data_IF_509018783691
#
_entry.id   IF_509018783691
#
_cell.length_a   1.000
_cell.length_b   1.000
_cell.length_c   1.000
_cell.angle_alpha   90.00
_cell.angle_beta   90.00
_cell.angle_gamma   90.00
#
_symmetry.space_group_name_H-M   'P 1'
#
loop_
_entity.id
_entity.type
_entity.pdbx_description
1 polymer ?
#
# COMPACT_ATOMS: atom_id res chain seq x y z
N UNK A 1 -0.96 -11.48 -24.67
CA UNK A 1 0.93 -10.92 -23.47
C UNK A 1 2.04 -10.82 -24.36
N UNK A 2 2.47 -9.71 -24.37
CA UNK A 2 3.84 -9.35 -25.27
C UNK A 2 5.15 -9.42 -24.27
N UNK A 3 6.32 -9.82 -24.60
CA UNK A 3 7.67 -9.34 -24.07
C UNK A 3 8.23 -9.02 -24.22
N UNK A 4 9.13 -7.98 -23.25
CA UNK A 4 9.98 -7.25 -23.81
C UNK A 4 11.43 -7.44 -23.15
N UNK A 5 12.38 -7.09 -23.38
CA UNK A 5 13.50 -7.11 -22.48
C UNK A 5 14.56 -5.60 -22.75
N UNK A 6 14.17 -4.84 -23.51
CA UNK A 6 14.77 -3.36 -23.22
C UNK A 6 13.82 -2.46 -22.85
N UNK A 7 14.21 -1.70 -22.05
CA UNK A 7 13.84 -0.29 -21.64
C UNK A 7 12.94 0.54 -22.92
N UNK A 8 13.67 0.48 -24.42
CA UNK A 8 13.50 1.40 -25.49
C UNK A 8 12.13 0.91 -26.13
N UNK A 9 11.98 -0.91 -26.03
CA UNK A 9 10.51 -1.23 -26.37
C UNK A 9 9.33 -1.19 -25.74
N UNK A 10 9.85 -1.08 -24.39
CA UNK A 10 8.96 -1.33 -23.47
C UNK A 10 8.46 -0.16 -23.29
N UNK A 11 8.75 1.05 -23.46
CA UNK A 11 8.55 2.65 -23.25
C UNK A 11 7.66 3.00 -24.26
N UNK A 12 8.54 2.09 -26.03
CA UNK A 12 7.78 2.92 -27.05
C UNK A 12 5.89 2.07 -26.96
N UNK A 13 6.05 0.92 -26.16
CA UNK A 13 4.86 0.40 -26.32
C UNK A 13 3.57 0.91 -25.32
N UNK A 14 4.57 1.55 -24.40
CA UNK A 14 3.50 2.32 -23.12
C UNK A 14 3.08 3.67 -23.30
N UNK A 15 3.14 4.07 -25.08
CA UNK A 15 3.25 5.78 -24.81
C UNK A 15 1.40 6.45 -24.79
N UNK A 16 0.76 5.45 -25.38
CA UNK A 16 -0.47 5.55 -25.25
C UNK A 16 -1.29 5.10 -24.37
N UNK A 17 -0.52 4.41 -23.45
CA UNK A 17 -1.51 3.73 -22.40
C UNK A 17 -2.08 4.59 -21.14
N UNK A 18 -3.93 4.80 -21.23
CA UNK A 18 -4.22 5.43 -20.28
C UNK A 18 -4.25 5.23 -18.78
N UNK A 19 -3.85 3.90 -18.29
CA UNK A 19 -3.77 3.51 -16.98
C UNK A 19 -3.06 2.28 -17.09
N UNK A 20 -1.80 2.22 -16.09
CA UNK A 20 -0.58 1.34 -16.50
C UNK A 20 -0.85 0.67 -14.74
N UNK A 21 -1.35 -0.18 -14.51
CA UNK A 21 -0.90 -1.25 -13.47
C UNK A 21 0.18 -2.34 -13.51
N UNK A 22 1.16 -2.10 -12.70
CA UNK A 22 2.36 -2.79 -12.40
C UNK A 22 2.46 -3.48 -11.41
N UNK A 23 3.26 -4.70 -11.72
CA UNK A 23 3.51 -5.55 -10.33
C UNK A 23 5.13 -6.14 -10.56
N UNK A 24 5.88 -5.49 -9.90
CA UNK A 24 7.53 -5.84 -9.97
C UNK A 24 7.24 -6.86 -9.25
N UNK A 25 8.54 -7.74 -9.42
CA UNK A 25 8.49 -9.25 -9.07
C UNK A 25 10.09 -9.72 -8.94
N UNK A 26 10.49 -10.50 -8.54
CA UNK A 26 11.64 -11.47 -9.46
C UNK A 26 11.47 -12.86 -9.99
N UNK A 27 10.38 -12.85 -10.17
CA UNK A 27 9.68 -14.31 -11.20
C UNK A 27 9.45 -15.39 -9.82
N UNK A 28 9.50 -16.79 -10.28
CA UNK A 28 8.68 -17.98 -9.66
C UNK A 28 7.55 -17.74 -9.00
N UNK A 29 6.48 -17.14 -9.69
CA UNK A 29 5.23 -16.85 -9.31
C UNK A 29 4.42 -17.98 -8.58
N UNK A 30 3.81 -17.46 -7.98
CA UNK A 30 2.61 -17.77 -6.84
C UNK A 30 1.29 -17.41 -6.92
N UNK A 31 0.19 -17.85 -5.72
CA UNK A 31 -0.74 -17.59 -5.74
C UNK A 31 -0.80 -16.10 -4.93
N UNK A 32 0.08 -15.80 -4.40
CA UNK A 32 0.10 -14.39 -3.68
C UNK A 32 0.37 -13.36 -4.64
N UNK A 33 1.27 -13.46 -5.76
CA UNK A 33 1.68 -12.52 -7.41
C UNK A 33 0.18 -12.72 -8.25
N UNK A 34 -0.66 -13.67 -7.92
CA UNK A 34 -1.54 -14.03 -8.88
C UNK A 34 -2.46 -12.71 -8.46
N UNK A 35 -2.52 -12.73 -7.19
CA UNK A 35 -3.45 -11.75 -6.35
C UNK A 35 -3.09 -10.44 -6.75
N UNK A 36 -1.81 -10.05 -6.91
CA UNK A 36 -1.28 -8.81 -7.32
C UNK A 36 -1.65 -8.00 -8.13
N UNK A 37 -1.62 -9.48 -9.63
CA UNK A 37 -2.07 -9.31 -11.02
C UNK A 37 -3.30 -9.04 -10.80
N UNK A 38 -4.19 -9.85 -10.46
CA UNK A 38 -5.73 -9.73 -10.56
C UNK A 38 -6.32 -8.11 -10.13
N UNK A 39 -5.46 -7.90 -8.99
CA UNK A 39 -6.50 -6.58 -8.12
C UNK A 39 -5.58 -5.36 -9.42
N UNK A 40 -4.65 -5.93 -9.88
CA UNK A 40 -4.36 -4.67 -11.13
C UNK A 40 -5.04 -4.71 -11.84
N UNK A 41 -5.43 -6.13 -12.56
CA UNK A 41 -6.11 -5.97 -13.59
C UNK A 41 -7.72 -5.33 -13.98
N UNK A 42 -8.19 -5.64 -12.51
CA UNK A 42 -9.54 -4.63 -12.40
C UNK A 42 -9.33 -3.24 -12.04
N UNK A 43 -8.27 -2.47 -11.74
CA UNK A 43 -8.49 -1.20 -11.56
C UNK A 43 -7.35 -0.58 -12.44
N UNK A 44 -7.10 -1.01 -13.58
CA UNK A 44 -5.97 -0.49 -15.01
C UNK A 44 -6.78 -1.19 -16.14
N UNK A 45 -6.01 -0.51 -17.57
CA UNK A 45 -6.32 -0.61 -18.39
C UNK A 45 -4.80 -1.50 -19.38
N UNK A 46 -4.10 -1.25 -18.97
CA UNK A 46 -2.51 -2.12 -19.36
C UNK A 46 -1.95 -2.72 -18.16
N UNK A 47 -2.08 -4.16 -17.98
CA UNK A 47 -0.66 -4.53 -17.12
C UNK A 47 -0.15 -4.89 -17.43
N UNK A 48 1.12 -5.01 -16.66
CA UNK A 48 2.41 -4.79 -16.97
C UNK A 48 3.33 -5.78 -15.62
N UNK A 49 3.68 -6.69 -15.73
CA UNK A 49 4.70 -7.19 -14.85
C UNK A 49 6.23 -7.46 -14.91
N UNK A 50 7.29 -6.89 -14.03
CA UNK A 50 8.56 -7.50 -14.02
C UNK A 50 8.88 -8.60 -13.40
N UNK A 51 9.73 -9.71 -14.44
CA UNK A 51 10.67 -10.62 -14.04
C UNK A 51 12.00 -10.15 -13.71
N UNK A 52 12.24 -9.51 -12.43
CA UNK A 52 14.15 -9.52 -12.50
C UNK A 52 14.33 -9.88 -11.06
N UNK A 53 15.03 -10.88 -11.25
CA UNK A 53 15.87 -10.89 -10.14
C UNK A 53 17.52 -10.40 -9.75
N UNK A 54 17.14 -9.25 -8.98
CA UNK A 54 17.85 -8.24 -8.92
C UNK A 54 18.91 -8.20 -8.05
N UNK A 55 20.49 -8.03 -8.67
CA UNK A 55 21.70 -8.68 -7.53
C UNK A 55 21.57 -7.79 -6.23
N UNK A 56 21.41 -6.82 -6.87
CA UNK A 56 22.16 -5.52 -5.66
C UNK A 56 21.24 -5.79 -4.20
N UNK A 57 20.32 -7.08 -4.17
CA UNK A 57 19.60 -7.03 -2.74
C UNK A 57 19.84 -8.20 -2.49
N UNK A 58 20.68 -9.05 -2.67
CA UNK A 58 21.35 -10.46 -2.09
C UNK A 58 22.56 -10.13 -1.75
N UNK A 59 23.27 -10.41 -0.62
CA UNK A 59 24.09 -10.22 0.08
C UNK A 59 25.23 -11.78 -0.29
N UNK A 60 26.29 -11.29 -0.38
CA UNK A 60 27.54 -12.69 -0.54
C UNK A 60 27.18 -13.85 -0.46
N UNK A 61 26.46 -14.08 0.73
CA UNK A 61 25.97 -15.57 1.33
C UNK A 61 24.47 -15.85 1.06
N UNK A 62 23.87 -14.78 0.27
CA UNK A 62 22.37 -15.48 0.19
C UNK A 62 22.23 -15.98 -1.07
N UNK A 63 20.91 -16.39 -1.24
CA UNK A 63 20.11 -17.30 -2.16
C UNK A 63 20.53 -16.99 -3.28
N UNK A 64 20.98 -16.16 -3.99
CA UNK A 64 21.47 -15.57 -5.48
C UNK A 64 21.44 -16.44 -6.68
N UNK A 65 22.16 -17.44 -6.32
CA UNK A 65 22.77 -18.51 -7.25
C UNK A 65 21.59 -19.48 -7.35
N UNK A 66 20.79 -19.75 -6.62
CA UNK A 66 19.88 -20.72 -6.20
C UNK A 66 18.25 -20.15 -6.13
N UNK A 67 18.01 -19.10 -6.56
CA UNK A 67 16.80 -18.70 -6.36
C UNK A 67 16.07 -19.10 -7.74
N UNK A 68 14.81 -19.29 -7.49
CA UNK A 68 14.35 -20.10 -8.59
C UNK A 68 14.28 -19.31 -9.72
N UNK A 69 13.73 -19.96 -11.06
CA UNK A 69 13.76 -19.41 -12.41
C UNK A 69 13.03 -20.15 -13.32
N UNK A 70 11.55 -20.60 -12.79
CA UNK A 70 10.57 -21.30 -13.91
C UNK A 70 9.93 -20.42 -14.96
N UNK A 71 10.31 -19.19 -15.79
CA UNK A 71 10.45 -18.44 -16.38
C UNK A 71 8.66 -19.13 -17.35
N UNK A 72 9.20 -20.86 -18.14
CA UNK A 72 7.80 -21.12 -18.29
C UNK A 72 6.65 -21.06 -17.94
N UNK A 73 6.94 -21.39 -16.67
CA UNK A 73 5.69 -21.62 -15.50
C UNK A 73 5.25 -19.80 -15.51
N UNK A 74 5.98 -19.16 -15.05
CA UNK A 74 5.36 -17.98 -14.52
C UNK A 74 5.37 -16.86 -15.90
N UNK A 75 5.90 -17.36 -17.16
CA UNK A 75 5.18 -17.06 -18.62
C UNK A 75 2.90 -17.69 -18.49
N UNK A 76 3.18 -18.44 -18.30
CA UNK A 76 2.01 -19.03 -18.39
C UNK A 76 0.89 -19.08 -16.70
N UNK A 77 1.45 -18.30 -16.10
CA UNK A 77 0.52 -17.70 -15.06
C UNK A 77 0.35 -16.04 -15.27
N UNK A 78 0.99 -15.82 -16.11
CA UNK A 78 1.14 -14.34 -16.44
C UNK A 78 -0.14 -14.09 -17.98
N UNK A 79 0.10 -14.96 -18.58
CA UNK A 79 -0.79 -15.02 -19.55
C UNK A 79 -2.29 -15.25 -18.96
N UNK A 80 -2.50 -16.63 -18.30
CA UNK A 80 -3.69 -16.78 -17.76
C UNK A 80 -4.43 -15.53 -17.10
N UNK A 81 -3.72 -14.85 -16.02
CA UNK A 81 -4.04 -13.41 -15.30
C UNK A 81 -4.46 -12.30 -16.06
N UNK A 82 -4.27 -12.80 -17.14
CA UNK A 82 -4.53 -11.29 -18.31
C UNK A 82 -3.13 -10.43 -18.33
N UNK A 83 -2.11 -10.31 -18.16
CA UNK A 83 -1.19 -9.79 -17.90
C UNK A 83 -0.94 -9.05 -19.55
N UNK A 84 -1.08 -8.08 -19.75
CA UNK A 84 -0.83 -7.66 -20.75
C UNK A 84 1.16 -7.44 -21.53
N UNK A 85 1.61 -7.02 -20.60
CA UNK A 85 3.13 -6.95 -20.90
C UNK A 85 4.02 -7.87 -19.88
N UNK A 86 5.14 -8.62 -20.31
CA UNK A 86 5.97 -9.12 -19.66
C UNK A 86 7.08 -8.43 -19.95
N UNK A 87 7.92 -7.73 -18.56
CA UNK A 87 9.09 -7.06 -18.64
C UNK A 87 9.99 -7.99 -18.09
N UNK A 88 10.91 -8.86 -18.99
CA UNK A 88 12.13 -9.15 -18.97
C UNK A 88 13.63 -8.99 -18.69
N UNK A 89 13.86 -7.89 -18.21
CA UNK A 89 15.05 -7.30 -18.55
C UNK A 89 16.42 -7.68 -18.30
N UNK A 90 17.36 -7.88 -18.74
CA UNK A 90 18.47 -8.66 -17.70
C UNK A 90 19.60 -7.76 -17.06
N UNK A 91 20.24 -8.10 -16.11
CA UNK A 91 21.11 -7.43 -15.38
C UNK A 91 22.34 -6.06 -16.57
N UNK A 92 22.54 -6.74 -17.29
CA UNK A 92 23.38 -6.09 -17.97
C UNK A 92 22.61 -4.98 -18.56
N UNK A 93 21.14 -5.30 -19.01
CA UNK A 93 20.01 -3.96 -19.30
C UNK A 93 19.90 -3.05 -18.10
N UNK A 94 19.79 -3.60 -16.93
CA UNK A 94 19.44 -2.74 -15.88
C UNK A 94 20.91 -1.93 -15.28
N UNK A 95 21.93 -2.30 -15.26
CA UNK A 95 22.78 -1.73 -14.54
C UNK A 95 24.75 -2.08 -15.78
N UNK A 96 23.92 -1.88 -16.81
CA UNK A 96 25.46 -1.89 -17.73
C UNK A 96 25.76 -2.76 -17.73
N UNK A 97 27.26 -3.19 -18.45
CA UNK A 97 28.61 -3.64 -18.35
C UNK A 97 29.17 -3.80 -17.44
N UNK A 98 29.21 -2.99 -16.81
CA UNK A 98 30.45 -2.86 -14.99
C UNK A 98 30.20 -4.43 -14.60
N UNK A 99 31.84 -4.35 -13.73
CA UNK A 99 32.08 -5.65 -13.65
C UNK A 99 30.89 -6.04 -12.21
N UNK A 100 30.03 -7.19 -12.10
CA UNK A 100 29.18 -7.70 -12.19
C UNK A 100 29.15 -7.88 -10.34
N UNK A 101 29.95 -7.56 -10.05
CA UNK A 101 30.47 -7.64 -8.60
C UNK A 101 31.02 -6.71 -7.45
N UNK A 102 31.35 -5.37 -8.43
CA UNK A 102 31.56 -4.04 -7.80
C UNK A 102 30.75 -2.89 -8.46
N UNK A 103 29.70 -2.63 -7.30
CA UNK A 103 28.53 -1.48 -7.60
C UNK A 103 29.07 -0.33 -7.17
N UNK A 104 30.52 -0.07 -7.43
CA UNK A 104 31.30 1.35 -7.27
C UNK A 104 30.53 1.84 -8.25
N UNK A 105 30.66 2.00 -9.30
CA UNK A 105 30.13 3.06 -10.45
C UNK A 105 28.27 3.31 -10.52
N UNK A 106 28.04 2.27 -9.60
CA UNK A 106 26.25 2.58 -9.94
C UNK A 106 25.35 3.79 -9.23
N UNK A 107 25.12 4.46 -9.58
CA UNK A 107 24.07 5.56 -8.70
C UNK A 107 22.82 4.57 -8.22
N UNK A 108 22.73 4.16 -6.80
CA UNK A 108 22.08 3.99 -5.90
C UNK A 108 20.84 4.65 -5.28
N UNK A 109 20.14 4.25 -4.64
CA UNK A 109 19.08 5.12 -3.86
C UNK A 109 19.51 4.14 -2.51
N UNK A 110 19.69 5.45 -1.70
CA UNK A 110 19.90 5.13 -0.05
C UNK A 110 18.40 5.08 0.89
N UNK A 111 17.74 4.05 1.59
CA UNK A 111 16.89 4.81 2.49
C UNK A 111 16.90 5.18 3.45
N UNK A 112 16.29 5.89 4.48
CA UNK A 112 16.56 6.40 5.83
C UNK A 112 17.08 5.36 6.61
N UNK A 113 17.97 5.82 7.44
CA UNK A 113 18.40 4.77 8.56
C UNK A 113 17.78 4.52 9.38
N UNK A 114 16.58 4.91 9.82
CA UNK A 114 15.50 4.63 10.57
C UNK A 114 14.39 3.32 9.95
N UNK A 115 14.55 3.39 8.35
CA UNK A 115 13.59 2.09 8.56
C UNK A 115 14.57 1.00 8.02
N UNK A 116 15.74 0.77 7.91
CA UNK A 116 16.58 -0.22 7.72
C UNK A 116 16.98 -0.80 8.88
N UNK A 117 17.85 -0.12 10.08
CA UNK A 117 18.28 -0.36 11.68
C UNK A 117 17.25 -1.28 12.06
N UNK A 118 16.16 -1.66 11.69
CA UNK A 118 14.94 -2.55 12.50
C UNK A 118 15.19 -4.11 11.39
N UNK A 119 14.15 -5.19 12.42
CA UNK A 119 13.65 -6.22 11.43
C UNK A 119 14.83 -6.78 10.36
N UNK A 120 14.55 -7.30 8.73
CA UNK A 120 15.01 -7.42 7.96
C UNK A 120 16.24 -6.69 8.05
N UNK A 121 16.36 -5.42 7.71
CA UNK A 121 17.38 -4.50 7.24
C UNK A 121 18.17 -4.79 8.35
N UNK A 122 18.83 -5.05 9.57
CA UNK A 122 18.83 -5.63 10.44
C UNK A 122 20.09 -6.57 9.93
N UNK A 123 19.34 -7.67 9.67
CA UNK A 123 20.16 -8.72 9.09
C UNK A 123 20.72 -8.88 7.89
N UNK A 124 20.04 -8.31 6.77
CA UNK A 124 20.55 -8.05 5.51
C UNK A 124 20.92 -6.38 5.03
N UNK A 125 21.81 -5.98 5.81
CA UNK A 125 22.95 -5.18 5.29
C UNK A 125 23.01 -4.79 3.24
N UNK A 126 22.11 -3.30 3.03
CA UNK A 126 22.21 -3.16 1.86
C UNK A 126 20.99 -3.73 1.30
N UNK A 127 20.30 -4.76 1.61
CA UNK A 127 19.33 -5.34 1.15
C UNK A 127 17.94 -4.58 0.66
N UNK A 128 17.67 -3.71 1.49
CA UNK A 128 16.81 -2.50 0.95
C UNK A 128 17.37 -1.07 0.45
N UNK A 129 18.83 -1.13 0.35
CA UNK A 129 19.36 0.04 -1.14
C UNK A 129 19.31 -0.37 -2.28
N UNK A 130 19.30 -2.08 -2.13
CA UNK A 130 19.10 -2.87 -3.66
C UNK A 130 17.93 -2.58 -4.15
N UNK A 131 16.72 -2.62 -2.91
CA UNK A 131 15.43 -2.87 -3.37
C UNK A 131 14.70 -1.17 -3.91
N UNK A 132 15.34 -0.68 -3.32
CA UNK A 132 15.22 1.02 -3.53
C UNK A 132 15.77 1.30 -4.44
N UNK A 133 16.93 1.00 -5.33
CA UNK A 133 17.15 1.15 -6.67
C UNK A 133 16.82 0.68 -7.28
N UNK A 134 16.51 -0.44 -7.53
CA UNK A 134 15.92 -1.21 -8.65
C UNK A 134 14.68 -1.13 -8.73
N UNK A 135 13.63 -0.53 -7.54
CA UNK A 135 11.89 0.08 -7.79
C UNK A 135 11.95 1.10 -8.21
N UNK A 136 13.14 2.20 -7.73
CA UNK A 136 12.78 3.59 -8.13
C UNK A 136 13.28 3.29 -10.06
N UNK A 137 14.34 2.14 -10.19
CA UNK A 137 14.46 2.28 -11.82
C UNK A 137 13.43 1.59 -12.64
N UNK A 138 12.90 0.85 -12.16
CA UNK A 138 11.41 0.04 -12.80
C UNK A 138 10.22 1.24 -12.56
N UNK A 139 10.32 1.72 -11.94
CA UNK A 139 9.48 3.20 -12.15
C UNK A 139 9.17 3.74 -12.55
N UNK A 140 10.51 4.30 -12.54
CA UNK A 140 11.23 5.58 -13.56
C UNK A 140 10.84 4.72 -15.17
N UNK A 141 11.04 3.51 -15.49
CA UNK A 141 10.93 2.76 -16.95
C UNK A 141 9.53 2.57 -16.98
N UNK A 142 8.67 2.29 -16.29
CA UNK A 142 7.51 1.99 -16.47
C UNK A 142 5.95 3.19 -16.59
N UNK A 143 6.87 3.84 -15.60
CA UNK A 143 5.47 4.99 -15.21
C UNK A 143 4.57 4.75 -14.82
N UNK A 144 4.47 4.13 -14.11
CA UNK A 144 2.61 3.27 -14.02
C UNK A 144 1.76 4.54 -13.55
N UNK A 145 0.15 4.61 -13.49
CA UNK A 145 -0.25 4.67 -12.62
C UNK A 145 -1.13 4.25 -11.05
N UNK A 146 -0.47 2.90 -11.20
CA UNK A 146 -0.42 2.23 -10.02
C UNK A 146 0.55 1.25 -9.86
N UNK A 147 1.53 0.79 -8.85
CA UNK A 147 1.88 -0.23 -8.43
C UNK A 147 1.98 -0.82 -7.01
N UNK A 148 1.53 -2.44 -7.39
CA UNK A 148 0.98 -3.68 -6.57
C UNK A 148 2.21 -4.09 -6.18
N UNK A 149 2.43 -3.87 -3.90
CA UNK A 149 3.12 -5.00 -3.46
C UNK A 149 2.44 -5.88 -2.27
N UNK A 150 2.87 -6.94 -2.36
CA UNK A 150 2.34 -7.74 -1.13
C UNK A 150 2.73 -7.06 0.59
N UNK A 151 1.97 -6.88 0.77
CA UNK A 151 2.10 -6.99 2.41
C UNK A 151 3.09 -8.09 3.41
N UNK A 152 3.33 -9.42 2.57
CA UNK A 152 4.20 -9.93 3.33
C UNK A 152 6.02 -9.45 3.27
N UNK A 153 5.99 -8.80 2.68
CA UNK A 153 7.50 -7.62 2.65
C UNK A 153 7.23 -6.02 3.49
N UNK A 154 6.25 -6.38 4.74
CA UNK A 154 5.88 -5.46 5.13
C UNK A 154 6.97 -3.89 5.34
N UNK A 155 8.52 -4.36 5.87
CA UNK A 155 9.74 -3.32 5.78
C UNK A 155 9.49 -2.73 4.25
N UNK A 156 9.22 -3.46 3.08
CA UNK A 156 9.88 -3.26 1.93
C UNK A 156 8.81 -2.18 1.41
N UNK A 157 7.45 -3.23 1.58
CA UNK A 157 6.59 -2.01 1.36
C UNK A 157 6.13 -0.44 1.90
N UNK A 158 6.49 -0.32 3.24
CA UNK A 158 6.72 0.82 4.30
C UNK A 158 8.02 2.12 3.39
N UNK A 159 9.33 1.31 3.32
CA UNK A 159 10.30 1.87 2.73
C UNK A 159 9.77 2.16 0.97
N UNK A 160 9.23 1.59 0.20
CA UNK A 160 8.97 2.16 -1.09
C UNK A 160 7.71 3.24 -0.82
N UNK A 161 6.72 2.68 -0.11
CA UNK A 161 6.06 4.37 0.02
C UNK A 161 6.70 5.55 0.82
N UNK A 162 7.65 5.36 1.65
CA UNK A 162 8.69 6.56 1.88
C UNK A 162 9.31 7.20 0.94
N UNK A 163 9.74 6.32 0.08
CA UNK A 163 10.70 6.18 -1.13
C UNK A 163 9.99 6.97 -2.20
N UNK A 164 8.34 6.67 -2.43
CA UNK A 164 7.51 7.03 -3.44
C UNK A 164 7.28 8.83 -2.56
N UNK A 165 6.97 9.28 -2.18
CA UNK A 165 6.48 10.18 -1.18
C UNK A 165 7.51 11.35 -1.43
N UNK A 166 9.04 11.00 -0.56
CA UNK A 166 10.25 11.43 -0.59
C UNK A 166 10.83 12.37 -2.26
N UNK A 167 10.31 11.09 -2.93
CA UNK A 167 11.23 11.62 -4.57
C UNK A 167 9.89 11.68 -5.28
N UNK A 168 8.86 12.62 -5.11
CA UNK A 168 7.72 11.93 -5.98
C UNK A 168 7.41 11.48 -6.79
N UNK A 169 7.74 10.28 -6.49
CA UNK A 169 7.54 8.98 -7.89
C UNK A 169 6.22 9.05 -8.27
N UNK A 170 5.88 8.73 -9.57
CA UNK A 170 4.73 8.65 -10.18
C UNK A 170 4.08 7.88 -9.52
N UNK A 171 2.70 7.83 -9.52
CA UNK A 171 1.67 6.60 -9.45
C UNK A 171 1.44 6.45 -8.09
N UNK A 172 0.64 5.55 -7.72
CA UNK A 172 0.28 5.03 -6.10
C UNK A 172 0.80 3.64 -5.75
N UNK A 173 1.20 3.95 -5.08
CA UNK A 173 1.91 2.56 -3.84
C UNK A 173 0.63 1.27 -3.16
N UNK A 174 0.27 0.71 -4.06
CA UNK A 174 -1.17 -0.23 -3.46
C UNK A 174 -0.72 -1.58 -3.02
N UNK A 175 -1.10 -1.43 -1.95
CA UNK A 175 -0.97 -2.49 -0.45
C UNK A 175 -1.84 -3.84 -0.68
N UNK A 176 -1.19 -4.76 -0.84
CA UNK A 176 -2.38 -6.18 -1.37
C UNK A 176 -2.22 -7.31 -0.01
N UNK A 177 -3.41 -7.41 0.60
CA UNK A 177 -3.34 -8.88 1.53
C UNK A 177 -2.51 -9.67 1.03
N UNK A 178 -1.63 -10.08 2.27
CA UNK A 178 -1.13 -11.68 2.51
C UNK A 178 -1.99 -12.50 2.24
N UNK A 179 -1.52 -13.80 1.20
CA UNK A 179 -2.05 -14.46 0.59
C UNK A 179 -1.45 -15.86 1.30
N UNK A 180 -2.32 -16.84 1.90
CA UNK A 180 -2.03 -18.29 2.68
C UNK A 180 -2.56 -19.08 1.92
N UNK A 181 -1.79 -19.85 1.99
CA UNK A 181 -2.27 -21.91 1.26
C UNK A 181 -3.04 -21.86 2.92
N UNK A 182 -3.81 -23.08 2.77
CA UNK A 182 -4.95 -23.74 3.50
C UNK A 182 -4.36 -24.18 4.96
N UNK A 183 -3.39 -24.54 4.80
CA UNK A 183 -2.19 -24.78 6.18
C UNK A 183 -2.16 -23.19 6.94
N UNK A 184 -2.20 -22.16 6.70
CA UNK A 184 -1.83 -20.95 6.90
C UNK A 184 -0.78 -20.43 6.45
N UNK A 185 0.48 -21.27 5.90
CA UNK A 185 1.56 -20.85 5.54
C UNK A 185 1.48 -19.90 4.47
N UNK A 186 2.08 -18.09 4.50
CA UNK A 186 2.46 -17.47 3.49
C UNK A 186 2.62 -17.98 2.24
N UNK A 187 2.30 -17.52 1.07
CA UNK A 187 3.18 -18.10 -0.01
C UNK A 187 4.42 -17.22 -0.15
N UNK A 188 5.47 -18.12 -0.40
CA UNK A 188 6.45 -17.20 -1.19
C UNK A 188 7.30 -18.24 -2.36
N UNK A 189 8.20 -17.79 -3.14
CA UNK A 189 8.98 -18.76 -3.80
C UNK A 189 9.86 -19.03 -3.16
N UNK A 190 10.63 -18.88 -2.41
CA UNK A 190 10.97 -19.82 -0.83
C UNK A 190 10.54 -21.21 -0.57
N UNK A 191 9.34 -20.90 -0.70
CA UNK A 191 8.34 -22.05 -0.12
C UNK A 191 9.09 -23.81 -0.44
N UNK A 192 9.56 -22.94 -2.11
CA UNK A 192 9.63 -24.46 -2.65
C UNK A 192 10.98 -25.21 -2.28
N UNK A 193 11.69 -24.74 -1.55
CA UNK A 193 12.92 -25.26 -0.56
C UNK A 193 12.65 -25.97 0.45
N UNK A 194 11.38 -26.01 1.21
CA UNK A 194 11.12 -27.12 2.09
C UNK A 194 10.43 -28.34 2.18
N UNK A 195 11.04 -29.01 2.36
CA UNK A 195 10.16 -30.58 2.85
C UNK A 195 9.01 -30.59 3.24
N UNK A 196 8.36 -31.66 3.13
CA UNK A 196 6.55 -31.67 3.55
C UNK A 196 6.72 -31.50 5.13
N UNK A 197 7.54 -31.97 6.18
CA UNK A 197 7.94 -32.00 7.48
C UNK A 197 8.21 -30.43 7.56
N UNK A 198 9.20 -29.85 7.16
CA UNK A 198 9.51 -28.49 7.18
C UNK A 198 8.44 -27.36 6.76
N UNK A 199 7.48 -27.75 5.70
CA UNK A 199 6.36 -26.73 5.39
C UNK A 199 5.60 -26.86 6.51
N UNK A 200 5.22 -27.93 7.40
CA UNK A 200 3.81 -28.42 8.65
C UNK A 200 5.00 -27.45 9.90
N UNK A 201 5.85 -27.63 9.83
CA UNK A 201 6.24 -26.49 10.67
C UNK A 201 6.84 -25.80 10.81
N UNK A 202 6.90 -24.52 9.84
CA UNK A 202 6.72 -23.35 9.00
C UNK A 202 5.18 -22.60 9.78
N UNK A 203 3.75 -23.69 9.20
CA UNK A 203 2.84 -23.08 10.01
C UNK A 203 2.39 -22.53 11.40
N UNK A 204 3.92 -23.15 12.18
CA UNK A 204 4.41 -21.81 13.36
C UNK A 204 4.14 -20.26 13.48
N UNK A 205 5.03 -20.23 12.11
CA UNK A 205 5.10 -18.58 12.28
C UNK A 205 3.25 -17.97 12.00
N UNK A 206 2.75 -18.47 11.34
CA UNK A 206 1.03 -17.64 10.91
C UNK A 206 0.53 -18.45 11.83
N UNK A 207 0.52 -19.52 13.16
CA UNK A 207 -0.43 -19.25 14.19
C UNK A 207 0.01 -18.25 15.05
N UNK A 208 1.61 -18.55 15.68
CA UNK A 208 2.34 -17.33 16.35
C UNK A 208 1.37 -16.09 16.28
N UNK A 209 1.30 -15.36 14.84
CA UNK A 209 1.09 -14.12 14.51
C UNK A 209 -0.77 -14.31 14.47
N UNK A 210 -1.43 -15.39 14.87
CA UNK A 210 -3.03 -15.71 14.58
C UNK A 210 -3.37 -15.55 16.36
N UNK A 211 -2.08 -16.12 17.21
CA UNK A 211 -2.52 -16.07 18.53
C UNK A 211 -1.96 -14.76 19.03
N UNK A 212 -1.24 -14.11 18.90
CA UNK A 212 -1.13 -12.76 19.24
C UNK A 212 -2.30 -11.49 18.45
N UNK A 213 -2.63 -11.64 17.70
CA UNK A 213 -3.89 -11.05 17.21
C UNK A 213 -5.02 -11.28 17.89
N UNK A 214 -5.51 -13.02 18.00
CA UNK A 214 -6.69 -12.91 19.24
C UNK A 214 -5.81 -12.45 20.57
N UNK A 215 -4.82 -12.38 21.38
CA UNK A 215 -4.43 -11.85 22.34
C UNK A 215 -5.03 -10.11 22.35
N UNK A 216 -4.51 -9.50 20.93
CA UNK A 216 -5.02 -8.27 20.57
C UNK A 216 -6.54 -7.82 20.58
N UNK A 217 -7.16 -8.94 20.27
CA UNK A 217 -8.66 -8.61 19.79
C UNK A 217 -9.04 -8.69 21.40
N UNK A 218 -8.78 -9.44 22.41
CA UNK A 218 -9.09 -9.17 23.77
C UNK A 218 -8.44 -8.13 24.56
N UNK A 219 -7.97 -7.60 24.06
CA UNK A 219 -7.52 -6.05 25.07
C UNK A 219 -5.89 -6.17 25.03
N UNK A 220 -5.23 -7.16 24.52
CA UNK A 220 -3.27 -7.35 25.26
C UNK A 220 -2.77 -5.98 23.93
N UNK A 221 -2.38 -4.93 24.60
CA UNK A 221 -1.62 -4.18 23.88
C UNK A 221 -0.37 -4.26 24.21
N UNK A 222 0.11 -4.71 25.02
CA UNK A 222 1.73 -5.14 25.45
C UNK A 222 2.84 -5.75 24.32
N UNK A 223 3.63 -5.36 23.78
CA UNK A 223 5.18 -6.27 22.87
C UNK A 223 5.33 -7.49 23.78
N UNK A 224 5.88 -7.10 25.04
CA UNK A 224 6.40 -8.27 25.78
C UNK A 224 5.30 -9.63 25.67
N UNK A 225 3.74 -9.20 26.06
CA UNK A 225 3.25 -10.13 26.05
C UNK A 225 3.03 -10.90 24.44
N UNK A 226 2.68 -9.56 23.15
CA UNK A 226 2.38 -10.57 22.56
C UNK A 226 3.42 -11.37 21.59
N UNK A 227 4.83 -10.85 21.75
CA UNK A 227 6.27 -11.22 21.31
C UNK A 227 6.14 -12.81 21.92
N UNK A 228 6.32 -12.76 23.59
CA UNK A 228 6.09 -14.24 24.50
C UNK A 228 5.32 -14.92 23.65
N UNK A 229 3.83 -14.88 23.28
CA UNK A 229 3.27 -15.62 22.56
C UNK A 229 3.20 -16.85 21.50
N UNK A 230 4.14 -15.70 20.32
CA UNK A 230 4.74 -15.66 19.62
C UNK A 230 5.51 -16.80 19.33
N UNK A 231 6.77 -16.42 20.38
CA UNK A 231 8.14 -17.00 20.52
C UNK A 231 7.48 -18.04 20.72
N UNK A 232 6.76 -18.57 21.83
CA UNK A 232 6.22 -19.74 22.41
C UNK A 232 5.92 -21.10 21.62
N UNK A 233 4.80 -20.11 20.49
CA UNK A 233 4.45 -20.71 19.27
C UNK A 233 5.34 -21.73 18.26
N UNK A 234 6.72 -20.56 18.02
CA UNK A 234 7.80 -21.47 17.71
C UNK A 234 8.33 -22.12 18.11
N UNK A 235 9.10 -21.85 19.51
CA UNK A 235 9.33 -23.19 20.13
C UNK A 235 9.00 -24.55 20.24
N UNK A 236 7.22 -24.68 20.05
CA UNK A 236 6.86 -25.30 20.53
C UNK A 236 6.86 -26.14 19.06
N UNK A 237 7.07 -25.98 17.98
CA UNK A 237 7.87 -26.29 16.77
C UNK A 237 8.96 -27.00 16.66
N UNK A 238 9.72 -26.38 17.24
CA UNK A 238 11.30 -26.52 17.04
C UNK A 238 12.46 -26.07 16.42
N UNK A 239 11.09 -24.21 16.59
CA UNK A 239 11.79 -23.09 15.63
C UNK A 239 12.13 -22.28 16.25
N UNK A 240 13.57 -21.55 16.19
CA UNK A 240 13.99 -20.08 16.69
C UNK A 240 14.07 -19.03 16.03
N UNK A 241 12.99 -18.08 16.25
CA UNK A 241 13.06 -16.40 15.49
C UNK A 241 14.62 -15.95 15.75
N UNK A 242 14.93 -15.57 14.07
CA UNK A 242 15.84 -14.47 13.81
C UNK A 242 15.08 -13.35 14.52
N UNK A 243 14.28 -12.87 14.11
CA UNK A 243 13.75 -11.54 15.26
C UNK A 243 12.19 -11.97 15.07
N UNK A 244 11.50 -11.42 15.90
CA UNK A 244 9.92 -10.94 16.69
C UNK A 244 9.91 -9.41 17.35
N UNK A 245 9.31 -8.92 16.35
CA UNK A 245 9.43 -7.49 16.95
C UNK A 245 8.22 -6.76 16.63
N UNK A 246 7.59 -6.19 17.27
CA UNK A 246 6.37 -4.84 17.16
C UNK A 246 7.14 -3.11 17.09
N UNK A 247 6.51 -2.77 15.68
CA UNK A 247 6.81 -1.85 15.25
C UNK A 247 5.79 -1.04 14.87
N UNK A 248 6.07 0.51 14.72
CA UNK A 248 4.88 1.24 13.94
C UNK A 248 5.58 1.22 12.52
N UNK A 249 3.91 0.36 11.92
CA UNK A 249 3.83 0.19 10.66
C UNK A 249 4.29 1.53 9.22
N UNK A 250 4.41 2.36 9.77
CA UNK A 250 5.15 3.62 8.74
C UNK A 250 6.58 3.90 9.14
N UNK A 251 6.80 4.28 10.50
CA UNK A 251 8.13 4.60 10.62
C UNK A 251 9.30 3.71 11.39
N UNK A 252 8.50 2.00 11.42
CA UNK A 252 9.30 0.89 11.70
C UNK A 252 10.17 1.11 12.88
N UNK A 253 10.11 1.82 13.78
CA UNK A 253 10.57 2.22 14.74
C UNK A 253 9.68 1.13 15.66
N UNK A 254 10.66 0.68 16.86
CA UNK A 254 9.60 -0.38 18.09
C UNK A 254 9.15 0.46 19.05
N UNK A 255 7.70 -0.46 18.80
CA UNK A 255 7.06 0.04 20.04
C UNK A 255 6.94 -0.88 21.36
N UNK A 256 6.91 -0.06 22.66
CA UNK A 256 6.06 -1.23 23.78
C UNK A 256 4.89 -1.36 24.09
N UNK A 257 3.91 -0.73 23.41
CA UNK A 257 2.27 -0.87 23.62
C UNK A 257 1.94 -0.72 22.43
N UNK A 258 0.23 -1.13 21.86
CA UNK A 258 -0.47 -0.50 20.47
C UNK A 258 -1.13 0.45 21.45
N UNK A 259 -1.39 1.53 21.03
CA UNK A 259 -2.51 2.26 20.60
C UNK A 259 -3.00 2.41 19.86
N UNK A 260 -3.08 2.52 18.69
CA UNK A 260 -3.88 2.23 17.64
C UNK A 260 -3.57 1.25 16.40
N UNK A 261 -2.28 1.20 16.28
CA UNK A 261 -2.07 0.36 15.39
C UNK A 261 -0.19 -0.19 16.00
N UNK A 262 -0.12 -1.02 15.25
CA UNK A 262 1.20 -1.82 15.76
C UNK A 262 1.63 -2.90 14.22
N UNK A 263 2.70 -3.05 14.02
CA UNK A 263 2.88 -4.39 13.02
C UNK A 263 4.03 -5.23 13.54
N UNK A 264 3.45 -6.45 14.20
CA UNK A 264 3.96 -7.75 14.72
C UNK A 264 4.43 -8.31 13.23
N UNK A 265 6.02 -8.41 13.15
CA UNK A 265 7.26 -9.16 12.07
C UNK A 265 7.60 -9.63 12.95
N UNK A 266 8.15 -10.99 11.85
CA UNK A 266 8.72 -12.66 12.07
C UNK A 266 9.54 -12.42 11.23
N UNK A 267 10.74 -13.39 11.57
CA UNK A 267 11.64 -14.17 10.88
C UNK A 267 12.25 -15.28 11.15
N UNK A 268 12.50 -16.52 10.52
CA UNK A 268 12.68 -17.68 11.28
C UNK A 268 13.77 -18.16 9.86
N UNK A 269 14.49 -19.12 10.54
CA UNK A 269 15.09 -19.99 9.41
C UNK A 269 14.20 -21.62 9.48
N UNK A 270 13.84 -22.14 8.50
CA UNK A 270 13.19 -22.92 8.46
C UNK A 270 14.16 -24.06 7.19
N UNK A 271 14.82 -25.08 7.68
CA UNK A 271 15.73 -25.85 6.75
C UNK A 271 16.80 -24.62 6.52
N UNK A 272 16.68 -24.79 5.07
CA UNK A 272 17.68 -23.66 4.39
C UNK A 272 17.07 -22.82 3.77
N UNK A 273 16.02 -22.73 3.96
CA UNK A 273 15.12 -21.16 3.41
C UNK A 273 14.74 -20.29 5.20
N UNK A 274 14.88 -19.27 4.65
CA UNK A 274 14.77 -17.96 5.77
C UNK A 274 12.89 -17.25 5.36
N UNK A 275 12.39 -17.49 6.67
CA UNK A 275 10.92 -17.03 5.97
C UNK A 275 10.97 -15.89 7.16
N UNK A 276 9.87 -15.43 6.61
CA UNK A 276 9.14 -14.31 6.82
C UNK A 276 7.93 -14.16 7.00
N UNK A 277 7.28 -13.77 8.39
CA UNK A 277 5.50 -13.27 8.26
C UNK A 277 5.27 -12.38 9.02
N UNK A 278 4.49 -11.52 9.01
CA UNK A 278 3.69 -10.04 9.38
C UNK A 278 2.28 -10.49 9.75
N UNK A 279 1.87 -9.78 10.77
CA UNK A 279 0.38 -9.14 11.19
C UNK A 279 0.17 -7.73 11.54
N UNK A 280 -0.72 -7.14 10.58
CA UNK A 280 -1.36 -5.58 11.26
C UNK A 280 -2.61 -5.40 12.25
N UNK A 281 -1.92 -5.10 13.75
CA UNK A 281 -2.35 -5.46 14.81
C UNK A 281 -3.24 -3.70 14.84
N UNK A 282 -4.00 -3.69 14.56
CA UNK A 282 -5.12 -2.42 14.59
C UNK A 282 -6.44 -2.19 15.22
N UNK A 283 -6.67 -1.35 15.99
CA UNK A 283 -8.19 -1.10 16.67
C UNK A 283 -8.98 0.01 16.26
N UNK A 284 -8.62 0.39 14.75
CA UNK A 284 -9.27 1.04 14.05
C UNK A 284 -10.61 0.93 14.03
N UNK A 285 -11.86 1.81 14.61
CA UNK A 285 -13.43 1.63 13.65
C UNK A 285 -13.38 1.24 12.31
N UNK A 286 -13.98 0.49 11.51
CA UNK A 286 -14.39 0.36 10.35
C UNK A 286 -14.39 1.96 9.52
N UNK A 287 -14.13 2.21 8.48
CA UNK A 287 -14.40 3.27 7.55
C UNK A 287 -15.13 2.44 6.61
N UNK A 288 -16.49 3.01 6.39
CA UNK A 288 -17.53 2.91 5.46
C UNK A 288 -17.72 3.59 4.47
N UNK A 289 -17.21 3.68 3.01
CA UNK A 289 -17.70 4.27 1.78
C UNK A 289 -19.04 3.89 1.21
N UNK A 290 -19.72 4.55 0.87
CA UNK A 290 -21.38 4.47 0.37
C UNK A 290 -20.76 5.05 -0.98
N UNK A 291 -20.59 4.75 -2.32
CA UNK A 291 -20.76 4.93 -3.71
C UNK A 291 -22.00 4.48 -4.48
N UNK A 292 -22.29 5.27 -5.19
CA UNK A 292 -23.16 5.02 -6.25
C UNK A 292 -23.38 6.07 -6.89
N UNK A 293 -24.25 6.20 -7.73
CA UNK A 293 -25.00 7.24 -9.31
C UNK A 293 -25.98 8.44 -8.27
N UNK A 294 -25.67 9.69 -8.58
CA UNK A 294 -26.08 10.43 -8.31
C UNK A 294 -27.67 10.54 -7.71
N UNK A 295 -28.18 10.85 -7.13
CA UNK A 295 -29.97 10.56 -6.61
C UNK A 295 -30.15 9.04 -6.37
N UNK A 296 -29.12 8.45 -6.01
CA UNK A 296 -28.97 6.75 -5.16
C UNK A 296 -29.65 6.90 -3.55
N UNK A 297 -30.10 7.69 -3.38
CA UNK A 297 -30.09 7.67 -1.77
C UNK A 297 -29.29 7.73 -0.82
N UNK A 298 -27.36 7.59 -1.47
CA UNK A 298 -26.64 7.47 -0.79
C UNK A 298 -26.21 8.27 0.44
N UNK A 299 -26.55 9.68 0.42
CA UNK A 299 -26.74 10.07 1.78
C UNK A 299 -27.42 9.67 2.68
N UNK A 300 -28.64 9.29 3.24
CA UNK A 300 -29.78 8.91 3.55
C UNK A 300 -29.12 7.23 4.06
N UNK A 301 -29.07 6.64 2.94
CA UNK A 301 -28.71 5.37 3.56
C UNK A 301 -26.97 5.61 4.33
N UNK A 302 -26.09 6.21 3.67
CA UNK A 302 -24.66 6.60 5.05
C UNK A 302 -24.97 6.55 6.06
N UNK A 303 -26.00 7.63 6.21
CA UNK A 303 -26.60 8.30 7.72
C UNK A 303 -27.26 6.99 8.36
N UNK A 304 -27.91 6.59 8.06
CA UNK A 304 -28.62 5.48 8.76
C UNK A 304 -27.66 4.29 9.17
N UNK A 305 -26.61 4.17 8.11
CA UNK A 305 -25.65 2.92 8.46
C UNK A 305 -24.89 3.50 9.45
N UNK A 306 -24.40 4.32 9.28
CA UNK A 306 -23.31 5.02 10.57
C UNK A 306 -24.31 4.79 12.22
N UNK A 307 -25.57 5.84 11.59
CA UNK A 307 -26.45 5.56 13.71
C UNK A 307 -26.55 3.79 13.67
N UNK A 308 -26.58 2.91 12.84
CA UNK A 308 -26.99 1.21 12.99
C UNK A 308 -25.11 0.98 13.37
N UNK A 309 -24.25 1.32 13.28
CA UNK A 309 -22.87 1.22 13.46
C UNK A 309 -22.03 1.87 14.78
N UNK A 310 -22.98 2.99 15.44
CA UNK A 310 -22.19 3.50 15.98
C UNK A 310 -20.71 4.43 15.34
N UNK A 311 -21.44 4.44 14.17
CA UNK A 311 -19.84 5.75 13.25
C UNK A 311 -19.87 6.89 13.30
N UNK A 312 -18.98 7.76 12.92
CA UNK A 312 -18.99 8.91 12.21
C UNK A 312 -19.47 9.32 10.95
N UNK A 313 -20.78 10.16 10.81
CA UNK A 313 -20.84 10.11 9.29
C UNK A 313 -20.37 11.71 8.96
N UNK A 314 -19.47 11.51 7.54
CA UNK A 314 -18.47 12.12 7.18
C UNK A 314 -19.69 12.78 5.74
N UNK A 315 -20.40 13.90 5.56
CA UNK A 315 -20.69 14.85 4.16
C UNK A 315 -19.74 14.91 3.76
N UNK A 316 -19.40 13.56 2.64
CA UNK A 316 -18.08 14.27 1.78
C UNK A 316 -18.78 15.07 0.32
N UNK A 317 -20.03 15.41 0.40
CA UNK A 317 -21.03 15.91 -0.91
C UNK A 317 -20.23 17.43 -0.48
N UNK A 318 -20.71 17.87 1.04
CA UNK A 318 -20.05 19.07 1.80
C UNK A 318 -18.79 19.58 1.52
N UNK A 319 -18.49 18.62 1.96
CA UNK A 319 -16.89 18.67 1.51
C UNK A 319 -17.17 19.44 -0.46
N UNK A 320 -16.88 18.17 -0.92
CA UNK A 320 -16.43 19.02 -2.39
C UNK A 320 -17.38 20.29 -2.63
N UNK A 321 -18.56 20.57 -2.00
CA UNK A 321 -19.15 21.57 -2.36
C UNK A 321 -18.65 22.89 -1.69
N UNK A 322 -17.63 23.01 -0.48
CA UNK A 322 -17.32 24.21 0.11
C UNK A 322 -16.10 24.23 -0.25
N UNK A 323 -14.77 23.14 -1.05
CA UNK A 323 -13.66 23.13 -1.95
C UNK A 323 -13.80 23.85 -3.11
N UNK A 324 -15.10 23.46 -4.22
CA UNK A 324 -15.55 24.20 -5.45
C UNK A 324 -16.09 25.63 -4.75
N UNK A 325 -16.98 26.04 -3.97
CA UNK A 325 -16.52 27.32 -3.39
C UNK A 325 -15.45 27.93 -3.11
N UNK A 326 -14.41 27.93 -2.71
CA UNK A 326 -13.55 28.48 -2.40
C UNK A 326 -12.51 28.81 -3.85
N UNK A 327 -12.60 27.93 -4.95
CA UNK A 327 -11.72 27.98 -5.71
C UNK A 327 -12.62 28.72 -6.71
N UNK A 328 -14.34 29.01 -6.88
CA UNK A 328 -15.12 30.36 -7.58
C UNK A 328 -14.47 30.89 -6.57
N UNK A 329 -14.43 31.61 -4.96
CA UNK A 329 -14.45 33.09 -4.54
C UNK A 329 -13.08 33.92 -4.92
N UNK A 330 -12.35 32.48 -4.84
CA UNK A 330 -10.72 32.93 -5.41
C UNK A 330 -10.73 33.45 -6.76
N UNK A 331 -11.33 33.21 -7.57
CA UNK A 331 -11.85 33.37 -8.85
C UNK A 331 -10.88 32.81 -9.89
N UNK A 332 -10.38 31.47 -9.66
CA UNK A 332 -10.00 29.97 -10.41
C UNK A 332 -10.45 29.87 -11.18
N UNK A 333 -10.59 29.41 -12.37
CA UNK A 333 -11.24 28.60 -13.45
C UNK A 333 -10.98 26.88 -13.08
N UNK A 334 -12.36 26.43 -12.74
CA UNK A 334 -12.52 25.08 -12.43
C UNK A 334 -11.89 23.94 -13.31
N UNK A 335 -12.40 24.34 -14.91
CA UNK A 335 -10.87 24.12 -15.66
C UNK A 335 -9.21 23.44 -15.92
N UNK A 336 -9.00 24.64 -15.05
CA UNK A 336 -7.47 24.69 -14.77
C UNK A 336 -7.00 23.70 -13.56
N UNK A 337 -7.13 22.26 -13.86
CA UNK A 337 -6.72 21.60 -13.08
C UNK A 337 -5.67 21.48 -12.16
N UNK A 338 -4.56 22.42 -13.02
CA UNK A 338 -3.61 22.74 -12.00
C UNK A 338 -3.63 23.63 -10.93
N UNK A 339 -3.90 24.39 -11.73
CA UNK A 339 -4.72 26.06 -10.27
C UNK A 339 -5.22 25.56 -9.16
N UNK A 340 -6.69 24.37 -9.73
CA UNK A 340 -7.04 23.99 -8.59
C UNK A 340 -6.18 23.14 -7.53
N UNK A 341 -5.61 22.57 -8.23
CA UNK A 341 -4.54 21.55 -7.53
C UNK A 341 -3.55 22.08 -6.56
N UNK A 342 -3.12 23.08 -7.01
CA UNK A 342 -1.70 24.05 -6.23
C UNK A 342 -2.75 24.65 -5.24
N UNK A 343 -4.26 25.01 -5.19
CA UNK A 343 -5.19 25.87 -4.21
C UNK A 343 -5.10 24.65 -2.82
N UNK A 344 -5.70 23.31 -3.87
CA UNK A 344 -6.03 22.44 -2.74
C UNK A 344 -4.78 21.91 -2.19
N UNK A 345 -3.43 21.75 -2.73
CA UNK A 345 -2.59 21.42 -1.61
C UNK A 345 -2.32 22.06 -0.31
N UNK A 346 -2.50 23.27 -0.39
CA UNK A 346 -2.36 24.44 1.04
C UNK A 346 -3.83 24.91 1.77
N UNK A 347 -4.64 24.45 0.81
CA UNK A 347 -6.69 24.18 1.56
C UNK A 347 -6.27 23.87 2.46
N UNK A 348 -6.51 24.13 4.37
CA UNK A 348 -6.69 23.53 5.12
C UNK A 348 -8.08 23.29 5.10
N UNK A 349 -8.79 22.24 5.54
CA UNK A 349 -10.41 21.33 5.45
C UNK A 349 -10.07 21.20 6.96
N UNK A 350 -11.11 21.92 7.73
CA UNK A 350 -11.76 21.60 9.05
C UNK A 350 -13.27 20.94 9.21
N UNK A 351 -13.18 19.59 9.66
CA UNK A 351 -14.61 18.96 9.53
C UNK A 351 -15.24 19.51 11.29
N UNK A 352 -16.04 19.57 11.49
CA UNK A 352 -16.70 19.56 13.04
C UNK A 352 -17.85 18.84 13.03
N UNK A 353 -18.00 17.71 13.55
CA UNK A 353 -18.95 16.81 14.02
C UNK A 353 -19.30 16.99 14.90
N UNK A 354 -20.88 17.31 14.78
CA UNK A 354 -21.98 17.33 16.00
C UNK A 354 -21.62 16.25 17.23
N UNK A 355 -21.64 16.94 18.47
CA UNK A 355 -21.75 16.03 19.16
C UNK A 355 -23.04 15.06 19.47
N UNK A 356 -22.42 13.58 19.71
CA UNK A 356 -23.56 12.57 19.48
C UNK A 356 -24.71 12.77 20.71
N UNK A 357 -25.48 13.75 21.12
CA UNK A 357 -26.40 13.33 22.06
C UNK A 357 -27.08 12.42 21.98
N UNK A 358 -27.74 11.39 22.61
CA UNK A 358 -28.57 10.48 23.16
C UNK A 358 -29.92 10.73 22.68
N UNK A 359 -30.68 10.27 21.78
CA UNK A 359 -31.78 10.51 21.66
C UNK A 359 -32.25 11.85 20.64
N UNK A 360 -31.08 11.82 19.96
CA UNK A 360 -31.29 13.43 18.68
C UNK A 360 -31.88 12.81 17.82
N UNK A 361 -32.35 13.15 16.55
CA UNK A 361 -32.28 12.42 15.07
C UNK A 361 -31.19 13.08 14.37
N UNK A 362 -30.52 12.07 14.20
CA UNK A 362 -28.81 11.86 13.39
C UNK A 362 -29.47 12.73 11.85
N UNK A 363 -30.74 13.36 11.55
CA UNK A 363 -30.96 13.49 10.41
C UNK A 363 -30.64 15.67 10.55
N UNK A 364 -30.58 16.17 11.84
CA UNK A 364 -30.13 17.55 12.18
C UNK A 364 -29.02 17.89 12.87
N UNK A 365 -28.05 16.22 12.20
CA UNK A 365 -27.09 16.66 12.55
C UNK A 365 -26.03 16.79 11.39
N UNK A 366 -25.45 17.84 11.27
CA UNK A 366 -24.80 18.30 9.71
C UNK A 366 -23.25 18.62 10.64
N UNK A 367 -22.76 17.28 9.00
CA UNK A 367 -20.97 17.70 9.95
C UNK A 367 -20.75 19.37 8.90
N UNK A 368 -20.46 20.24 9.97
CA UNK A 368 -19.80 21.43 9.20
C UNK A 368 -18.37 21.42 8.52
N UNK A 369 -17.82 21.93 7.13
CA UNK A 369 -17.02 21.38 6.43
C UNK A 369 -16.51 23.07 6.43
N UNK A 370 -15.65 23.59 6.85
CA UNK A 370 -14.94 24.64 6.65
C UNK A 370 -12.86 24.82 5.99
N UNK A 371 -13.29 25.45 4.80
CA UNK A 371 -12.24 25.87 4.32
C UNK A 371 -11.44 26.77 4.44
N UNK A 372 -10.11 27.15 3.32
CA UNK A 372 -9.67 28.32 4.17
C UNK A 372 -8.39 28.45 2.98
N UNK A 373 -8.11 29.39 2.59
CA UNK A 373 -7.15 29.94 1.59
C UNK A 373 -5.82 29.59 2.45
N UNK A 374 -5.67 30.37 3.80
CA UNK A 374 -4.25 30.31 4.61
C UNK A 374 -4.29 29.04 6.18
N UNK A 375 -3.41 28.98 6.40
CA UNK A 375 -3.26 27.80 7.98
C UNK A 375 -3.46 28.58 8.48
N UNK A 376 -4.82 28.61 9.81
CA UNK A 376 -4.96 28.86 11.08
C UNK A 376 -6.10 30.34 10.94
N UNK A 377 -6.46 31.33 9.46
CA UNK A 377 -7.39 31.62 9.37
C UNK A 377 -9.14 31.07 9.47
N UNK A 378 -9.49 30.63 9.74
CA UNK A 378 -11.20 30.21 10.00
C UNK A 378 -11.83 31.30 10.50
N UNK A 379 -11.81 32.69 10.33
CA UNK A 379 -12.74 33.69 10.03
C UNK A 379 -14.72 33.76 10.01
N UNK A 380 -15.24 33.48 10.58
CA UNK A 380 -16.47 34.75 10.35
C UNK A 380 -17.61 33.81 9.75
N UNK A 381 -17.75 32.93 11.23
CA UNK A 381 -19.18 31.99 11.14
C UNK A 381 -20.84 31.94 10.28
N UNK A 382 -20.73 32.75 9.61
CA UNK A 382 -22.37 33.08 8.83
C UNK A 382 -22.03 33.08 7.52
N UNK A 383 -21.05 33.50 7.03
CA UNK A 383 -21.40 33.80 5.42
C UNK A 383 -21.39 32.42 4.79
N UNK A 384 -20.18 31.71 4.89
CA UNK A 384 -19.77 30.51 4.52
C UNK A 384 -20.81 29.47 4.28
N UNK A 385 -21.99 29.69 5.22
CA UNK A 385 -23.06 28.84 5.43
C UNK A 385 -24.30 29.26 4.35
N UNK A 386 -24.06 30.25 4.03
CA UNK A 386 -25.06 31.14 3.44
C UNK A 386 -24.31 30.83 1.70
N UNK A 387 -23.52 31.00 1.46
CA UNK A 387 -23.15 30.87 -0.19
C UNK A 387 -23.21 29.02 -0.29
N UNK A 388 -22.91 28.56 0.50
CA UNK A 388 -23.03 27.05 0.08
C UNK A 388 -24.39 26.74 0.49
N UNK A 389 -25.32 27.24 0.82
CA UNK A 389 -26.34 26.84 0.25
C UNK A 389 -26.99 27.84 -1.15
N UNK A 390 -26.38 28.64 -1.31
CA UNK A 390 -26.83 29.70 -2.55
C UNK A 390 -26.26 28.76 -3.21
N UNK A 391 -25.33 28.47 -3.50
CA UNK A 391 -24.82 27.09 -4.51
C UNK A 391 -25.54 26.23 -4.87
N UNK A 392 -26.35 25.64 -3.43
CA UNK A 392 -27.90 24.31 -3.81
C UNK A 392 -28.99 25.15 -4.63
N UNK A 393 -29.03 26.31 -4.66
CA UNK A 393 -30.35 26.98 -4.83
C UNK A 393 -30.28 27.39 -6.59
N UNK A 394 -29.00 27.77 -6.54
CA UNK A 394 -28.98 28.06 -7.81
C UNK A 394 -28.23 26.64 -8.91
N UNK A 395 -28.88 26.93 -10.34
CA UNK A 395 -28.65 25.96 -11.42
C UNK A 395 -27.55 25.25 -11.52
N UNK A 396 -26.39 25.30 -10.52
CA UNK A 396 -25.11 25.08 -10.69
C UNK A 396 -24.47 23.23 -10.51
N UNK A 397 -25.56 22.41 -9.83
CA UNK A 397 -25.56 21.07 -9.13
C UNK A 397 -26.25 20.58 -10.76
N UNK A 398 -26.62 20.89 -11.74
CA UNK A 398 -26.91 20.47 -13.00
C UNK A 398 -25.80 20.53 -13.89
N UNK A 399 -25.18 21.74 -13.93
CA UNK A 399 -23.71 22.02 -15.07
C UNK A 399 -22.92 20.97 -14.71
N UNK A 400 -22.43 20.89 -13.07
CA UNK A 400 -20.81 20.75 -12.81
C UNK A 400 -21.06 19.02 -13.34
N UNK A 401 -22.17 18.47 -12.76
CA UNK A 401 -22.50 17.01 -12.93
C UNK A 401 -22.36 16.69 -14.67
N UNK A 402 -22.78 17.81 -16.00
CA UNK A 402 -22.60 17.50 -17.33
C UNK A 402 -21.23 18.07 -17.89
N UNK A 403 -19.72 18.31 -17.24
CA UNK A 403 -19.01 19.02 -17.67
C UNK A 403 -18.22 17.75 -17.15
N UNK A 404 -18.16 16.88 -15.87
CA UNK A 404 -17.27 15.69 -15.90
C UNK A 404 -17.62 14.25 -16.41
N UNK A 405 -18.06 14.41 -17.88
CA UNK A 405 -18.26 13.37 -18.85
C UNK A 405 -17.19 13.15 -19.26
#
# INVERSE_FOLDING_TARGET
MRCFSTVAALQRQLQDASSIGFVPTMGALHLGHQSLIARARRENAVVVVSIFINPLQFGPQEDLANYPRPLDADRALCAAAGVDILFLPTVEMMYGAADRTNSAGLTQVVPPAGLTQHLCGRSRPGHFQGVATVVTKLLNIVRPSRTYFGQKDAQQLAIIRRLAADLNLPGEIISCPIVRAANGLAFSSRNAYLSAQEQQRATALSRGLQKAQELFENGGRCCAALVAIVRSELAAAGLEAEYIELVDPTTLQPMQTIQEVGLLAIAAQVGTARLIDNALLSQRQAIVAMDGPAGAGKSTVTRRVAQALGLRYLDTGAMYRALTWLVLDVGLDLTDEAAVAELMATCPIRFEFPQLQPGTDPATQVTRVWVSQTAGSFQGDRKVEHEVERIVERTVEREITQQIR
#
